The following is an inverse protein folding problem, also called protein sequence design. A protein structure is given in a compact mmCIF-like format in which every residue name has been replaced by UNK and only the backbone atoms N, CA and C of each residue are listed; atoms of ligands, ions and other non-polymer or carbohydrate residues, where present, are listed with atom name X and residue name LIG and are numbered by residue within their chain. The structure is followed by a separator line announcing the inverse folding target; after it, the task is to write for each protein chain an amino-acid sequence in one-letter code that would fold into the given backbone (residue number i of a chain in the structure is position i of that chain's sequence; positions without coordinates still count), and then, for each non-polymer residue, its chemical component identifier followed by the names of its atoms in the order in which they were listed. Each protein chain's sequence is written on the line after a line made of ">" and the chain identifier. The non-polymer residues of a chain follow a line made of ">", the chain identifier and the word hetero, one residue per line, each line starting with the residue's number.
data_IF_067996609261
#
_entry.id   IF_067996609261
#
_cell.length_a   1.000
_cell.length_b   1.000
_cell.length_c   1.000
_cell.angle_alpha   90.00
_cell.angle_beta   90.00
_cell.angle_gamma   90.00
#
_symmetry.space_group_name_H-M   'P 1'
#
loop_
_entity.id
_entity.type
_entity.pdbx_description
1 polymer ?
#
# COMPACT_ATOMS: atom_id res chain seq x y z
N UNK A 1 -35.64 -55.38 49.42
CA UNK A 1 -35.84 -57.42 49.17
C UNK A 1 -35.79 -57.71 47.63
N UNK A 2 -35.04 -57.60 47.32
CA UNK A 2 -34.65 -58.34 45.57
C UNK A 2 -35.66 -58.53 44.44
N UNK A 3 -35.71 -58.63 42.89
CA UNK A 3 -34.53 -59.14 42.36
C UNK A 3 -34.08 -58.32 40.79
N UNK A 4 -33.16 -58.26 40.17
CA UNK A 4 -32.41 -57.89 38.75
C UNK A 4 -33.53 -58.39 37.54
N UNK A 5 -33.62 -58.17 36.53
CA UNK A 5 -33.27 -58.88 35.94
C UNK A 5 -32.17 -57.98 34.49
N UNK A 6 -31.12 -59.21 34.00
CA UNK A 6 -30.17 -58.98 32.85
C UNK A 6 -31.16 -58.50 31.70
N UNK A 7 -30.69 -58.01 31.14
CA UNK A 7 -30.42 -57.61 29.41
C UNK A 7 -29.74 -56.67 28.75
N UNK A 8 -28.31 -56.46 28.92
CA UNK A 8 -27.71 -55.39 28.47
C UNK A 8 -26.71 -56.59 27.13
N UNK A 9 -26.86 -56.53 26.13
CA UNK A 9 -26.03 -56.69 24.97
C UNK A 9 -26.87 -56.98 23.71
N UNK A 10 -26.72 -55.78 23.27
CA UNK A 10 -26.78 -55.53 21.96
C UNK A 10 -26.87 -53.98 21.26
N UNK A 11 -25.93 -53.52 21.85
CA UNK A 11 -26.07 -51.97 20.85
C UNK A 11 -24.65 -50.97 21.12
N UNK A 12 -23.89 -51.34 20.61
CA UNK A 12 -22.26 -50.85 20.93
C UNK A 12 -21.01 -51.24 20.03
N UNK A 13 -21.43 -51.38 18.65
CA UNK A 13 -20.65 -52.13 17.54
C UNK A 13 -20.67 -50.57 16.03
N UNK A 14 -21.94 -49.98 15.91
CA UNK A 14 -22.34 -49.00 15.34
C UNK A 14 -21.92 -47.38 14.99
N UNK A 15 -21.79 -47.66 16.51
CA UNK A 15 -20.84 -45.88 16.36
C UNK A 15 -19.52 -45.93 16.13
N UNK A 16 -18.70 -46.24 16.24
CA UNK A 16 -17.26 -45.87 16.13
C UNK A 16 -17.10 -45.97 14.20
N UNK A 17 -17.69 -46.37 13.86
CA UNK A 17 -16.86 -46.65 12.70
C UNK A 17 -17.48 -45.40 11.27
N UNK A 18 -18.75 -44.76 11.98
CA UNK A 18 -19.13 -43.95 11.03
C UNK A 18 -18.79 -42.44 12.07
N UNK A 19 -18.51 -42.64 12.95
CA UNK A 19 -17.45 -40.88 13.45
C UNK A 19 -16.26 -40.68 12.83
N UNK A 20 -15.30 -41.89 12.85
CA UNK A 20 -14.26 -41.86 12.06
C UNK A 20 -14.41 -41.91 10.87
N UNK A 21 -15.33 -42.34 9.79
CA UNK A 21 -15.41 -41.96 8.16
C UNK A 21 -15.97 -39.86 8.45
N UNK A 22 -16.74 -40.11 9.07
CA UNK A 22 -16.83 -38.69 8.68
C UNK A 22 -15.73 -37.26 9.31
N UNK A 23 -15.03 -38.04 10.40
CA UNK A 23 -13.46 -37.40 10.63
C UNK A 23 -12.54 -37.26 9.46
N UNK A 24 -12.47 -38.37 8.76
CA UNK A 24 -11.61 -38.52 7.97
C UNK A 24 -12.17 -37.78 6.46
N UNK A 25 -13.80 -37.90 6.26
CA UNK A 25 -14.09 -36.73 5.29
C UNK A 25 -14.39 -35.49 5.26
N UNK A 26 -14.40 -34.91 6.51
CA UNK A 26 -13.48 -33.57 6.80
C UNK A 26 -12.44 -32.96 7.00
N UNK A 27 -11.62 -34.10 7.07
CA UNK A 27 -9.90 -33.55 7.47
C UNK A 27 -9.49 -33.57 5.11
N UNK A 28 -10.34 -34.61 4.69
CA UNK A 28 -9.98 -34.35 3.24
C UNK A 28 -10.60 -33.03 2.18
N UNK A 29 -11.92 -32.78 3.07
CA UNK A 29 -11.99 -31.45 2.58
C UNK A 29 -11.42 -30.29 3.34
N UNK A 30 -10.54 -30.44 4.07
CA UNK A 30 -9.42 -29.16 4.06
C UNK A 30 -8.10 -29.40 3.61
N UNK A 31 -7.91 -29.63 2.75
CA UNK A 31 -6.71 -30.36 1.80
C UNK A 31 -7.33 -29.16 1.03
N UNK A 32 -7.63 -27.60 0.95
CA UNK A 32 -8.14 -26.90 0.08
C UNK A 32 -7.00 -27.54 -1.35
N UNK A 33 -7.33 -26.82 -2.58
CA UNK A 33 -6.39 -27.09 -3.56
C UNK A 33 -5.69 -26.09 -3.29
N UNK A 34 -3.91 -26.53 -3.55
CA UNK A 34 -2.58 -25.63 -3.26
C UNK A 34 -3.60 -25.00 -4.77
N UNK A 35 -3.85 -23.41 -4.95
CA UNK A 35 -4.07 -23.19 -5.92
C UNK A 35 -2.40 -22.74 -6.82
N UNK A 36 -2.20 -23.24 -7.72
CA UNK A 36 -0.70 -23.23 -8.43
C UNK A 36 -0.98 -21.74 -9.00
N UNK A 37 0.26 -21.24 -8.52
CA UNK A 37 0.89 -19.85 -9.31
C UNK A 37 0.61 -19.04 -8.65
N UNK A 38 -0.34 -18.70 -7.35
CA UNK A 38 -0.62 -17.85 -6.50
C UNK A 38 0.90 -17.49 -5.51
N UNK A 39 1.95 -18.28 -5.42
CA UNK A 39 3.12 -17.75 -5.00
C UNK A 39 3.66 -17.18 -5.72
N UNK A 40 3.25 -17.03 -7.04
CA UNK A 40 4.04 -15.89 -7.82
C UNK A 40 3.84 -14.82 -8.09
N UNK A 41 3.09 -14.24 -7.59
CA UNK A 41 2.43 -12.74 -7.05
C UNK A 41 3.23 -12.03 -5.94
N UNK A 42 3.96 -13.33 -5.48
CA UNK A 42 5.01 -12.84 -3.76
C UNK A 42 6.02 -13.19 -3.97
N UNK A 43 7.05 -13.77 -5.38
CA UNK A 43 8.22 -14.03 -5.90
C UNK A 43 8.98 -12.73 -6.80
N UNK A 44 10.09 -12.71 -6.12
CA UNK A 44 10.41 -11.38 -6.79
C UNK A 44 10.70 -11.60 -8.61
N UNK A 45 10.45 -10.50 -8.56
CA UNK A 45 10.71 -10.40 -10.24
C UNK A 45 11.29 -9.01 -10.34
N UNK A 46 13.28 -9.28 -10.83
CA UNK A 46 13.56 -8.07 -10.95
C UNK A 46 14.26 -8.09 -12.07
N UNK A 47 13.72 -9.03 -13.21
CA UNK A 47 13.42 -8.62 -15.13
C UNK A 47 12.87 -7.20 -15.56
N UNK A 48 13.32 -6.51 -16.10
CA UNK A 48 13.38 -5.46 -16.49
C UNK A 48 12.97 -5.35 -17.97
N UNK A 49 12.08 -4.49 -18.83
CA UNK A 49 11.68 -4.64 -20.02
C UNK A 49 11.02 -3.34 -20.84
N UNK A 50 10.88 -3.34 -21.84
CA UNK A 50 11.07 -2.26 -22.62
C UNK A 50 10.58 -2.44 -23.61
N UNK A 51 9.32 -1.95 -24.02
CA UNK A 51 8.72 -1.89 -24.99
C UNK A 51 8.65 -3.00 -26.18
N UNK A 52 8.25 -4.07 -24.90
CA UNK A 52 7.87 -5.36 -25.91
C UNK A 52 6.22 -5.90 -25.75
N UNK A 53 6.49 -5.44 -27.28
CA UNK A 53 5.27 -5.23 -28.54
C UNK A 53 4.75 -6.18 -28.69
N UNK A 54 3.24 -6.54 -28.32
CA UNK A 54 2.40 -8.14 -28.77
C UNK A 54 1.24 -7.56 -29.74
N UNK A 55 1.31 -8.29 -30.39
CA UNK A 55 -0.04 -8.41 -31.76
C UNK A 55 -0.91 -8.78 -30.90
N UNK A 56 -2.36 -7.96 -31.20
CA UNK A 56 -3.79 -8.37 -30.16
C UNK A 56 -4.87 -8.28 -31.22
N UNK A 57 -5.18 -8.86 -31.40
CA UNK A 57 -6.48 -8.45 -33.09
C UNK A 57 -7.88 -8.20 -31.86
N UNK A 58 -8.22 -8.21 -30.87
CA UNK A 58 -9.09 -7.99 -29.92
C UNK A 58 -8.94 -6.55 -29.34
N UNK A 59 -8.10 -5.77 -29.46
CA UNK A 59 -7.94 -3.99 -28.88
C UNK A 59 -9.61 -3.35 -29.41
N UNK A 60 -10.54 -3.06 -28.56
CA UNK A 60 -11.34 -2.05 -28.55
C UNK A 60 -10.48 -0.87 -29.18
N UNK A 61 -11.72 -0.07 -30.29
CA UNK A 61 -10.94 0.95 -31.08
C UNK A 61 -11.17 2.19 -30.23
N UNK A 62 -11.91 2.14 -29.01
CA UNK A 62 -11.85 3.42 -27.60
C UNK A 62 -10.83 3.17 -27.01
N UNK A 63 -10.06 2.24 -27.19
CA UNK A 63 -8.81 1.64 -26.05
C UNK A 63 -7.81 2.35 -26.49
N UNK A 64 -7.70 3.30 -26.61
CA UNK A 64 -5.86 4.05 -27.28
C UNK A 64 -5.91 4.46 -26.14
N UNK A 65 -4.26 4.56 -25.75
CA UNK A 65 -3.69 4.92 -24.24
C UNK A 65 -2.71 4.56 -23.75
N UNK A 66 -2.34 5.10 -22.45
CA UNK A 66 -1.44 4.42 -21.45
C UNK A 66 -2.19 3.66 -20.09
N UNK A 67 -1.96 2.14 -19.94
CA UNK A 67 -2.07 1.65 -18.97
C UNK A 67 -1.48 1.54 -17.79
N UNK A 68 -0.72 2.27 -16.83
CA UNK A 68 0.28 2.02 -15.45
C UNK A 68 -0.34 2.11 -14.26
N UNK A 69 0.37 1.23 -13.43
CA UNK A 69 0.54 0.90 -12.01
C UNK A 69 1.50 0.35 -11.59
N UNK A 70 1.49 0.78 -10.23
CA UNK A 70 2.39 -0.12 -9.40
C UNK A 70 2.43 -1.71 -8.87
N UNK A 71 3.06 -2.09 -8.20
CA UNK A 71 3.10 -3.41 -7.84
C UNK A 71 4.45 -3.48 -6.82
N UNK A 72 4.78 -4.41 -6.02
CA UNK A 72 5.56 -5.16 -5.62
C UNK A 72 6.19 -5.88 -6.14
N UNK A 73 7.61 -5.76 -6.72
CA UNK A 73 8.43 -6.18 -7.98
C UNK A 73 9.63 -6.80 -7.12
N UNK A 74 9.89 -6.66 -5.81
CA UNK A 74 11.28 -7.37 -4.90
C UNK A 74 11.05 -7.74 -3.78
N UNK A 75 11.13 -8.59 -2.78
CA UNK A 75 10.75 -9.33 -1.80
C UNK A 75 12.11 -9.46 -0.79
N UNK A 76 13.24 -9.54 -1.75
CA UNK A 76 14.34 -9.93 -1.01
C UNK A 76 15.58 -8.95 -1.35
N UNK A 77 16.97 -8.84 -0.65
CA UNK A 77 17.55 -8.46 -1.50
C UNK A 77 19.24 -8.88 -0.33
N UNK A 78 20.23 -9.42 -0.95
CA UNK A 78 21.15 -10.07 -0.26
C UNK A 78 20.60 -11.24 0.55
N UNK A 79 21.39 -11.33 1.88
CA UNK A 79 20.51 -12.32 2.62
C UNK A 79 19.20 -12.06 3.64
N UNK A 80 18.80 -10.70 3.00
CA UNK A 80 17.35 -10.01 4.01
C UNK A 80 16.24 -9.83 3.09
N UNK A 81 15.17 -11.07 4.00
CA UNK A 81 13.82 -10.65 3.18
C UNK A 81 12.80 -9.71 4.06
N UNK A 82 12.33 -9.40 3.14
CA UNK A 82 10.89 -9.10 3.98
C UNK A 82 9.41 -9.54 4.36
N UNK A 83 9.17 -9.42 5.38
CA UNK A 83 7.53 -10.49 5.86
C UNK A 83 6.61 -9.85 5.24
N UNK A 84 6.53 -8.40 5.02
CA UNK A 84 4.87 -7.81 4.79
C UNK A 84 5.20 -7.21 3.03
N UNK A 85 3.87 -7.43 2.69
CA UNK A 85 4.21 -7.46 1.20
C UNK A 85 4.42 -6.07 0.43
N UNK A 86 3.75 -5.08 1.46
CA UNK A 86 4.11 -3.51 1.30
C UNK A 86 5.06 -3.11 1.48
N UNK A 87 6.23 -4.08 2.46
CA UNK A 87 7.50 -3.43 2.17
C UNK A 87 8.53 -3.91 0.74
N UNK A 88 8.10 -4.50 0.24
CA UNK A 88 8.92 -4.95 -0.89
C UNK A 88 9.22 -3.75 -1.56
N UNK A 89 10.28 -3.75 -2.79
CA UNK A 89 10.59 -3.21 -3.67
C UNK A 89 9.64 -2.08 -4.47
N UNK A 90 9.43 -1.49 -4.75
CA UNK A 90 8.56 -1.36 -6.18
C UNK A 90 8.87 -1.43 -7.53
N UNK A 91 7.40 -1.63 -8.13
CA UNK A 91 8.33 -1.64 -9.59
C UNK A 91 6.61 -1.34 -10.39
N UNK A 92 7.12 -0.55 -11.25
CA UNK A 92 5.95 0.36 -12.37
C UNK A 92 5.61 -0.96 -13.71
N UNK A 93 4.56 -0.78 -14.22
CA UNK A 93 4.06 -1.48 -15.19
C UNK A 93 3.80 -0.52 -15.88
N UNK A 94 4.01 -0.90 -16.93
CA UNK A 94 3.24 0.10 -17.99
C UNK A 94 2.69 -0.70 -19.44
N UNK A 95 1.44 -0.45 -19.71
CA UNK A 95 0.75 -1.27 -20.76
C UNK A 95 0.70 -0.19 -22.19
N UNK A 96 0.89 0.09 -23.29
CA UNK A 96 0.74 0.89 -24.31
C UNK A 96 -0.45 0.20 -25.69
N UNK A 97 -1.66 1.10 -25.17
CA UNK A 97 -2.58 0.43 -26.38
C UNK A 97 -3.02 0.97 -27.00
N UNK A 98 -2.40 0.33 -28.50
CA UNK A 98 -2.94 1.11 -29.77
C UNK A 98 -3.70 -0.22 -30.55
N UNK A 99 -5.07 0.60 -30.85
CA UNK A 99 -6.02 -0.13 -31.56
C UNK A 99 -5.96 -0.41 -32.95
N UNK A 100 -5.43 0.83 -33.22
CA UNK A 100 -5.10 1.37 -34.99
C UNK A 100 -3.75 0.15 -35.70
N UNK A 101 -2.59 -0.18 -34.37
CA UNK A 101 -1.78 -0.99 -35.13
C UNK A 101 -1.91 -2.36 -34.17
N UNK A 102 -3.03 -2.97 -34.10
CA UNK A 102 -3.20 -4.01 -33.32
C UNK A 102 -2.33 -4.47 -32.45
N UNK A 103 -1.64 -3.47 -31.52
CA UNK A 103 -0.51 -3.60 -30.80
C UNK A 103 -1.08 -3.07 -29.65
N UNK A 104 -0.19 -3.94 -28.63
CA UNK A 104 -0.34 -4.06 -27.08
C UNK A 104 1.09 -3.76 -27.01
N UNK A 105 2.03 -2.98 -26.34
CA UNK A 105 3.59 -2.72 -25.77
C UNK A 105 3.43 -2.46 -24.39
N UNK A 106 4.18 -3.68 -23.40
CA UNK A 106 4.71 -3.76 -22.53
C UNK A 106 6.07 -2.99 -21.85
N UNK A 107 6.49 -2.19 -20.65
CA UNK A 107 6.84 -2.09 -20.17
C UNK A 107 6.94 -2.28 -18.51
N UNK A 108 8.09 -2.64 -17.77
CA UNK A 108 8.35 -2.92 -16.52
C UNK A 108 9.77 -2.85 -16.13
N UNK A 109 9.71 -1.57 -15.00
CA UNK A 109 10.77 -1.11 -14.59
C UNK A 109 11.22 -1.02 -13.06
N UNK A 110 12.08 -1.42 -12.27
CA UNK A 110 12.03 -1.39 -10.78
C UNK A 110 11.88 0.23 -10.44
N UNK A 111 11.17 0.75 -9.15
CA UNK A 111 10.79 2.04 -8.92
C UNK A 111 12.64 2.75 -8.18
N UNK A 112 13.02 3.26 -9.21
CA UNK A 112 14.30 4.08 -8.82
C UNK A 112 14.46 5.40 -7.50
N UNK A 113 13.65 4.74 -6.48
CA UNK A 113 13.27 5.16 -5.51
C UNK A 113 14.80 5.30 -4.62
N UNK A 114 14.90 6.28 -3.72
CA UNK A 114 15.56 6.60 -2.73
C UNK A 114 15.65 5.68 -1.74
N UNK A 115 14.72 4.71 -1.54
CA UNK A 115 14.95 3.35 -0.60
C UNK A 115 15.74 2.00 -1.61
N UNK A 116 15.55 2.08 -2.76
CA UNK A 116 15.55 1.23 -3.37
C UNK A 116 17.37 1.20 -3.97
N UNK A 117 17.33 3.01 -4.37
CA UNK A 117 18.67 2.78 -4.72
C UNK A 117 20.06 2.52 -3.80
N UNK A 118 19.44 3.23 -2.31
CA UNK A 118 20.02 3.12 -1.42
C UNK A 118 20.43 1.53 -1.39
N UNK A 119 19.29 0.64 -0.94
CA UNK A 119 19.69 -1.00 -0.53
C UNK A 119 20.55 -1.52 -2.12
N UNK A 120 20.46 -1.38 -2.94
CA UNK A 120 21.24 -1.66 -3.51
C UNK A 120 22.63 -1.34 -3.79
N UNK A 121 23.04 -0.04 -3.20
CA UNK A 121 23.79 0.36 -3.11
C UNK A 121 24.88 -0.26 -2.06
N UNK A 122 23.85 -0.74 -1.26
CA UNK A 122 24.58 -2.20 0.28
C UNK A 122 24.70 -3.20 -0.59
N UNK A 123 24.03 -3.56 -1.40
CA UNK A 123 23.87 -4.65 -1.61
C UNK A 123 22.95 -5.32 -0.51
N UNK A 124 21.90 -5.17 0.14
CA UNK A 124 21.23 -5.39 1.58
C UNK A 124 20.10 -4.76 1.57
N UNK A 125 18.83 -4.87 1.99
CA UNK A 125 18.07 -3.84 2.33
C UNK A 125 18.37 -2.98 3.80
N UNK A 126 18.42 -1.49 2.59
CA UNK A 126 19.31 -0.66 3.16
C UNK A 126 18.21 0.17 4.33
N UNK A 127 18.26 1.30 5.05
CA UNK A 127 17.72 1.69 6.22
C UNK A 127 16.12 2.37 5.51
N UNK A 128 15.10 2.34 6.26
CA UNK A 128 13.93 2.61 5.61
C UNK A 128 13.15 2.39 6.89
N UNK A 129 11.74 3.28 6.91
CA UNK A 129 10.47 2.54 7.80
C UNK A 129 9.75 1.64 6.97
N UNK A 130 9.70 0.37 7.81
CA UNK A 130 8.82 -0.54 6.88
C UNK A 130 7.54 -1.41 8.00
N UNK A 131 6.57 -1.76 7.19
CA UNK A 131 5.40 -2.31 7.93
C UNK A 131 5.90 -3.21 8.99
N UNK A 132 6.93 -4.66 8.46
CA UNK A 132 7.76 -5.29 9.39
C UNK A 132 9.03 -5.00 9.52
N UNK A 133 9.89 -5.65 10.06
CA UNK A 133 11.42 -5.87 10.32
C UNK A 133 11.37 -7.17 9.22
N UNK A 134 12.79 -7.05 8.32
CA UNK A 134 13.43 -7.95 7.63
C UNK A 134 13.86 -9.42 8.33
N UNK A 135 13.91 -10.57 7.57
CA UNK A 135 14.47 -11.56 8.37
C UNK A 135 16.11 -11.93 7.47
N UNK A 136 17.01 -12.12 8.28
CA UNK A 136 17.40 -11.46 9.40
C UNK A 136 17.36 -9.88 9.66
N UNK A 137 16.99 -9.28 10.59
CA UNK A 137 16.51 -8.38 10.88
C UNK A 137 17.59 -6.90 10.54
N UNK A 138 17.14 -5.78 10.23
CA UNK A 138 18.30 -5.46 9.90
C UNK A 138 18.81 -4.64 11.22
N UNK A 139 19.85 -4.14 11.43
CA UNK A 139 20.91 -3.63 12.13
C UNK A 139 20.80 -1.92 11.83
N UNK A 140 20.38 -1.36 12.91
CA UNK A 140 20.71 0.44 12.35
C UNK A 140 20.86 1.17 13.65
N UNK A 141 22.29 1.48 13.52
CA UNK A 141 22.92 2.08 14.69
C UNK A 141 23.04 3.27 15.75
N UNK A 142 22.02 3.79 15.36
CA UNK A 142 20.25 4.94 16.06
C UNK A 142 19.09 4.52 15.81
N UNK A 143 18.40 4.03 16.42
CA UNK A 143 16.52 4.11 16.74
C UNK A 143 16.20 4.68 15.47
N UNK A 144 16.56 6.29 15.46
CA UNK A 144 15.67 6.99 14.24
C UNK A 144 16.64 6.71 12.81
N UNK A 145 17.45 5.80 12.62
CA UNK A 145 18.33 6.22 11.28
C UNK A 145 17.36 5.36 9.93
N UNK A 146 16.34 4.39 10.74
CA UNK A 146 14.64 4.74 9.56
C UNK A 146 14.04 5.80 8.87
N UNK A 147 13.68 6.72 9.96
CA UNK A 147 13.10 7.45 10.08
C UNK A 147 13.97 8.74 9.02
N UNK A 148 15.17 8.94 8.90
CA UNK A 148 15.48 9.59 8.52
C UNK A 148 16.13 9.20 6.60
N UNK A 149 16.16 8.04 7.18
CA UNK A 149 16.42 7.27 5.48
C UNK A 149 14.94 7.62 4.66
N UNK A 150 15.49 7.84 3.32
CA UNK A 150 14.28 7.80 2.28
C UNK A 150 13.41 6.98 2.36
N UNK A 151 12.13 8.00 2.52
CA UNK A 151 10.68 6.95 3.09
C UNK A 151 9.68 7.16 1.79
N UNK A 152 10.46 6.87 0.52
CA UNK A 152 9.49 6.73 -0.76
C UNK A 152 9.47 5.93 -1.47
N UNK A 153 9.37 4.90 -1.28
CA UNK A 153 8.48 3.33 -1.56
C UNK A 153 6.99 3.92 -2.08
N UNK A 154 6.86 4.48 -2.76
CA UNK A 154 5.67 5.13 -3.17
C UNK A 154 4.43 4.28 -4.11
N UNK A 155 4.14 2.87 -3.60
CA UNK A 155 3.87 1.63 -4.71
C UNK A 155 2.47 1.55 -4.76
N UNK A 156 1.58 2.40 -4.01
CA UNK A 156 0.33 1.97 -3.53
C UNK A 156 -0.05 2.65 -5.05
N UNK A 157 -0.17 3.50 -5.64
CA UNK A 157 -0.72 4.62 -6.75
C UNK A 157 -0.34 5.54 -7.62
N UNK A 158 -0.58 5.40 -8.61
CA UNK A 158 -0.27 6.68 -9.80
C UNK A 158 -1.69 7.71 -10.01
N UNK A 159 -1.17 8.78 -9.92
CA UNK A 159 -2.19 9.55 -10.12
C UNK A 159 -1.77 10.91 -11.26
N UNK A 160 -2.90 11.54 -11.68
CA UNK A 160 -2.62 12.23 -13.07
C UNK A 160 -3.07 13.69 -12.24
N UNK A 161 -2.27 14.71 -12.35
CA UNK A 161 -2.42 15.91 -12.35
C UNK A 161 -2.07 17.07 -13.67
N UNK A 162 -3.41 17.25 -14.01
CA UNK A 162 -3.00 18.29 -15.52
C UNK A 162 -2.03 17.42 -16.50
N UNK A 163 -0.74 17.79 -16.46
CA UNK A 163 0.13 17.16 -17.84
C UNK A 163 1.10 15.70 -16.79
N UNK A 164 1.08 16.31 -15.28
CA UNK A 164 1.88 15.73 -14.90
C UNK A 164 1.12 14.59 -14.10
N UNK A 165 2.39 13.76 -13.67
CA UNK A 165 1.99 12.05 -13.38
C UNK A 165 3.08 12.50 -11.96
N UNK A 166 2.62 11.64 -11.04
CA UNK A 166 2.59 11.53 -9.50
C UNK A 166 2.57 9.91 -8.68
N UNK A 167 3.60 9.46 -8.17
CA UNK A 167 3.07 8.42 -7.28
C UNK A 167 2.71 9.04 -5.81
N UNK A 168 2.02 8.29 -4.97
CA UNK A 168 1.20 8.01 -3.99
C UNK A 168 1.31 6.78 -3.04
N UNK A 169 1.46 6.82 -1.85
CA UNK A 169 1.02 6.30 -1.14
C UNK A 169 0.74 6.45 0.19
N UNK A 170 0.16 5.78 1.71
CA UNK A 170 -0.50 6.17 2.94
C UNK A 170 0.50 7.55 3.91
N UNK A 171 1.86 7.57 2.97
CA UNK A 171 2.67 8.67 4.13
C UNK A 171 2.64 9.97 3.02
N UNK A 172 2.89 11.45 4.10
CA UNK A 172 2.80 12.47 2.94
C UNK A 172 3.80 12.53 1.73
N UNK A 173 4.64 11.44 1.61
CA UNK A 173 5.66 11.98 0.52
C UNK A 173 5.24 10.86 -1.03
N UNK A 174 5.21 12.30 -1.98
CA UNK A 174 4.68 12.56 -3.40
C UNK A 174 5.64 12.40 -4.16
N UNK A 175 6.08 11.42 -5.35
CA UNK A 175 7.10 11.57 -6.31
C UNK A 175 6.83 11.66 -7.68
N UNK A 176 7.71 12.50 -8.28
CA UNK A 176 7.08 13.01 -9.43
C UNK A 176 7.50 12.12 -10.18
N UNK A 177 6.74 11.46 -11.17
CA UNK A 177 7.16 10.56 -12.40
C UNK A 177 7.03 10.53 -13.64
N UNK A 178 8.14 10.27 -14.24
CA UNK A 178 8.35 9.87 -16.23
C UNK A 178 7.26 9.10 -16.20
N UNK A 179 6.48 8.89 -16.95
CA UNK A 179 5.53 7.78 -17.78
C UNK A 179 5.67 7.10 -18.67
N UNK A 180 6.62 7.99 -19.60
CA UNK A 180 7.70 7.67 -20.59
C UNK A 180 8.59 6.77 -20.80
N UNK A 181 9.30 6.81 -19.57
CA UNK A 181 10.59 6.04 -19.18
C UNK A 181 10.49 5.31 -17.91
N UNK A 182 9.56 5.09 -17.49
CA UNK A 182 8.83 4.46 -16.14
C UNK A 182 9.94 5.20 -14.95
N UNK A 183 10.66 6.40 -14.80
CA UNK A 183 11.46 7.04 -14.25
C UNK A 183 11.06 7.77 -12.84
N UNK A 184 11.44 7.24 -11.75
CA UNK A 184 11.51 8.64 -10.41
C UNK A 184 11.88 9.67 -10.77
N UNK A 185 11.10 11.05 -11.01
CA UNK A 185 12.05 12.20 -11.08
C UNK A 185 12.24 12.86 -9.71
N UNK A 186 11.78 12.10 -8.91
CA UNK A 186 12.10 12.65 -7.50
C UNK A 186 11.20 13.23 -6.86
N UNK A 187 11.46 14.14 -5.56
CA UNK A 187 9.95 14.20 -3.81
C UNK A 187 9.86 15.04 -4.74
N UNK A 188 8.12 15.20 -4.93
CA UNK A 188 7.40 16.36 -5.47
C UNK A 188 7.18 17.87 -4.92
N UNK A 189 7.58 19.05 -4.95
CA UNK A 189 7.57 20.25 -4.40
C UNK A 189 6.26 20.73 -4.20
N UNK A 190 5.66 20.75 -3.26
CA UNK A 190 4.36 21.37 -2.54
C UNK A 190 4.78 23.30 -2.38
N UNK A 191 4.11 24.04 -3.66
CA UNK A 191 4.77 25.36 -2.85
C UNK A 191 3.15 25.53 -2.43
N UNK A 192 3.15 25.35 -0.87
CA UNK A 192 2.03 25.50 0.18
C UNK A 192 2.51 25.65 1.59
N UNK A 193 1.36 25.78 2.44
CA UNK A 193 1.62 25.96 3.49
C UNK A 193 0.69 24.64 4.76
N UNK A 194 0.30 23.91 4.24
CA UNK A 194 -0.85 22.82 3.97
C UNK A 194 -0.29 22.37 5.72
N UNK A 195 0.63 21.82 5.52
CA UNK A 195 1.71 21.21 6.86
C UNK A 195 2.06 22.03 7.51
N UNK A 196 1.68 22.61 9.24
CA UNK A 196 1.62 23.80 9.92
C UNK A 196 3.08 23.89 10.08
N UNK A 197 3.81 25.07 9.76
CA UNK A 197 4.86 25.15 11.09
C UNK A 197 5.13 24.47 12.12
N UNK A 198 6.20 23.80 12.91
CA UNK A 198 5.92 23.28 14.18
C UNK A 198 5.16 21.41 13.80
N UNK A 199 4.64 21.26 12.56
CA UNK A 199 3.78 19.95 12.71
C UNK A 199 4.60 19.30 12.10
N UNK A 200 4.54 17.72 11.60
CA UNK A 200 5.06 17.19 10.38
C UNK A 200 4.27 16.21 10.19
N UNK A 201 3.53 16.01 8.77
CA UNK A 201 3.38 15.26 7.98
C UNK A 201 3.13 13.94 8.64
N UNK A 202 2.37 13.03 8.91
CA UNK A 202 2.39 11.77 9.29
C UNK A 202 1.94 10.63 8.41
N UNK A 203 0.65 10.71 8.03
CA UNK A 203 0.20 10.16 7.01
C UNK A 203 -0.69 10.50 5.97
N UNK A 204 -0.76 10.33 5.12
CA UNK A 204 -1.74 10.52 3.75
C UNK A 204 -2.16 9.38 3.19
N UNK A 205 -3.39 9.40 2.13
CA UNK A 205 -3.88 8.59 1.22
C UNK A 205 -3.15 8.34 -0.09
N UNK A 206 -3.04 7.12 -0.16
CA UNK A 206 -2.40 6.49 -1.27
C UNK A 206 -3.80 6.45 -2.66
N UNK A 207 -5.16 7.10 -2.43
CA UNK A 207 -6.29 6.51 -3.09
C UNK A 207 -6.82 8.03 -2.88
N UNK A 208 -6.17 9.16 -3.87
CA UNK A 208 -6.66 10.12 -3.89
C UNK A 208 -7.89 10.33 -5.24
N UNK A 209 -9.20 11.31 -4.75
CA UNK A 209 -10.64 11.42 -5.68
C UNK A 209 -10.50 12.14 -6.22
N UNK A 210 -10.81 12.28 -7.74
CA UNK A 210 -11.41 13.35 -8.25
C UNK A 210 -12.86 13.74 -7.55
N UNK A 211 -12.77 15.21 -7.62
CA UNK A 211 -14.23 15.47 -7.09
C UNK A 211 -15.28 15.93 -8.00
N UNK A 212 -16.79 14.45 -7.95
CA UNK A 212 -17.20 14.00 -8.96
C UNK A 212 -18.00 15.46 -9.34
N UNK A 213 -18.65 16.42 -8.97
CA UNK A 213 -19.55 17.07 -9.19
C UNK A 213 -18.09 18.63 -9.84
N UNK A 214 -17.11 18.91 -9.72
CA UNK A 214 -15.77 19.77 -9.61
C UNK A 214 -15.74 20.30 -10.75
N UNK A 215 -16.02 21.46 -11.58
CA UNK A 215 -15.62 21.94 -12.96
C UNK A 215 -14.46 22.73 -12.66
N UNK A 216 -13.79 22.33 -11.68
CA UNK A 216 -12.32 22.93 -11.94
C UNK A 216 -11.61 21.48 -11.70
N UNK A 217 -12.29 19.92 -11.92
CA UNK A 217 -11.36 18.58 -11.59
C UNK A 217 -10.83 18.17 -10.59
N UNK A 218 -10.65 19.15 -9.34
CA UNK A 218 -9.93 19.11 -7.95
C UNK A 218 -9.93 17.38 -8.12
N UNK A 219 -8.46 17.04 -7.25
CA UNK A 219 -8.03 16.04 -7.02
C UNK A 219 -7.99 16.22 -5.41
N UNK A 220 -8.70 15.64 -4.76
CA UNK A 220 -9.01 15.44 -3.47
C UNK A 220 -7.87 14.38 -2.39
N UNK A 221 -7.20 14.93 -1.81
CA UNK A 221 -6.73 14.05 -0.95
C UNK A 221 -6.95 14.26 0.55
N UNK A 222 -6.23 13.85 1.30
CA UNK A 222 -6.45 14.08 2.76
C UNK A 222 -5.15 14.05 3.53
N UNK A 223 -4.18 14.32 4.34
CA UNK A 223 -3.45 14.47 5.23
C UNK A 223 -3.45 14.78 7.10
N UNK A 224 -2.87 13.77 7.67
CA UNK A 224 -2.95 13.73 9.04
C UNK A 224 -1.60 14.27 9.13
N UNK A 225 -1.63 15.44 9.70
CA UNK A 225 -0.46 15.91 10.53
C UNK A 225 -0.63 16.00 12.11
N UNK A 226 0.76 15.34 12.65
CA UNK A 226 1.08 15.71 13.71
C UNK A 226 1.99 16.59 14.63
N UNK A 227 1.45 16.82 15.92
CA UNK A 227 2.63 18.22 16.29
C UNK A 227 4.05 17.74 16.75
N UNK A 228 5.39 18.11 16.02
CA UNK A 228 6.40 17.45 16.52
C UNK A 228 7.18 18.21 17.83
N UNK A 229 6.29 19.26 17.91
CA UNK A 229 7.02 20.39 18.92
C UNK A 229 5.69 20.51 20.04
N UNK A 230 5.44 20.08 21.23
CA UNK A 230 4.17 20.72 22.09
C UNK A 230 3.12 19.76 22.63
N UNK A 231 3.28 18.89 22.12
CA UNK A 231 2.07 17.73 22.83
C UNK A 231 0.38 17.79 22.45
N UNK A 232 0.41 18.41 21.24
CA UNK A 232 -0.88 18.94 21.07
C UNK A 232 -1.49 17.79 19.73
N UNK A 233 -3.03 18.10 19.45
CA UNK A 233 -3.51 17.00 18.65
C UNK A 233 -3.44 16.71 17.43
N UNK A 234 -3.31 15.76 16.63
CA UNK A 234 -2.74 15.72 15.40
C UNK A 234 -4.53 16.58 14.87
N UNK A 235 -4.28 16.60 14.06
CA UNK A 235 -5.14 17.69 12.49
C UNK A 235 -4.98 16.42 11.48
N UNK A 236 -6.44 16.83 10.61
CA UNK A 236 -7.49 15.81 9.31
C UNK A 236 -7.17 16.71 8.68
N UNK A 237 -6.61 17.25 7.56
CA UNK A 237 -6.33 18.55 6.36
C UNK A 237 -6.68 17.78 5.26
N UNK A 238 -7.98 18.00 4.85
CA UNK A 238 -8.60 18.01 3.43
C UNK A 238 -8.91 18.83 2.74
N UNK A 239 -7.44 17.95 1.34
CA UNK A 239 -6.47 19.66 0.32
C UNK A 239 -7.49 18.86 -0.85
N UNK A 240 -7.61 19.97 -2.03
CA UNK A 240 -7.73 19.66 -3.43
C UNK A 240 -6.62 20.12 -4.16
N UNK A 241 -6.01 19.59 -5.14
CA UNK A 241 -5.00 19.58 -6.39
C UNK A 241 -5.39 20.33 -7.32
N UNK A 242 -5.69 21.45 -8.19
CA UNK A 242 -5.82 21.53 -9.31
C UNK A 242 -5.00 21.43 -10.74
N UNK A 243 -5.66 20.79 -11.71
CA UNK A 243 -5.16 20.27 -12.48
C UNK A 243 -4.04 21.40 -13.45
N UNK A 244 -4.50 22.95 -13.04
CA UNK A 244 -3.63 23.74 -13.69
C UNK A 244 -2.79 24.48 -12.80
N UNK A 245 -2.78 23.70 -11.52
CA UNK A 245 -1.86 24.52 -10.36
C UNK A 245 -1.54 23.25 -9.84
N UNK A 246 -0.74 22.22 -10.22
CA UNK A 246 -0.41 20.44 -9.85
C UNK A 246 0.55 20.52 -8.67
N UNK A 247 1.50 22.14 -8.72
CA UNK A 247 2.08 21.93 -7.14
C UNK A 247 1.64 22.34 -5.95
N UNK A 248 0.62 22.88 -5.72
CA UNK A 248 -0.30 23.85 -5.05
C UNK A 248 -1.54 23.38 -4.04
N UNK A 249 -1.37 22.70 -3.07
CA UNK A 249 -2.88 22.32 -2.00
C UNK A 249 -3.19 23.01 -1.14
N UNK A 250 -4.83 23.25 -1.90
CA UNK A 250 -6.15 24.50 -1.41
C UNK A 250 -6.42 22.86 -0.21
N UNK A 251 -6.46 24.34 1.03
CA UNK A 251 -7.15 23.25 1.92
C UNK A 251 -8.58 23.71 2.21
N UNK A 252 -9.39 22.44 1.84
CA UNK A 252 -10.57 22.65 2.13
C UNK A 252 -11.48 22.56 3.25
N UNK A 253 -11.03 21.51 3.96
CA UNK A 253 -11.06 21.95 5.38
C UNK A 253 -9.94 21.17 6.60
N UNK A 254 -10.07 21.33 7.68
CA UNK A 254 -9.48 21.31 8.72
C UNK A 254 -10.40 20.91 9.95
N UNK A 255 -9.70 19.80 10.87
CA UNK A 255 -10.41 19.49 12.06
C UNK A 255 -9.28 18.83 12.76
N UNK A 256 -9.47 18.97 14.23
CA UNK A 256 -8.88 18.39 15.28
C UNK A 256 -9.24 16.71 15.54
N UNK A 257 -8.32 16.25 15.74
CA UNK A 257 -8.36 14.27 16.16
C UNK A 257 -8.89 14.54 18.06
N UNK A 258 -9.22 13.89 18.56
CA UNK A 258 -9.43 14.11 19.72
C UNK A 258 -8.06 13.39 20.57
N UNK A 259 -7.60 14.03 21.75
CA UNK A 259 -5.85 13.83 22.15
C UNK A 259 -5.55 12.31 22.34
N UNK A 260 -4.53 11.84 21.55
CA UNK A 260 -4.19 10.43 21.50
C UNK A 260 -4.93 9.92 20.56
N UNK A 261 -5.58 10.36 19.98
CA UNK A 261 -5.80 8.99 18.59
C UNK A 261 -5.90 9.95 17.34
N UNK A 262 -4.79 9.56 16.29
CA UNK A 262 -4.34 9.95 15.19
C UNK A 262 -5.25 8.66 13.93
N UNK A 263 -6.02 9.02 13.60
CA UNK A 263 -6.55 8.22 12.43
C UNK A 263 -5.77 7.80 11.08
N UNK A 264 -5.60 6.74 10.79
CA UNK A 264 -5.50 5.72 9.56
C UNK A 264 -6.42 5.73 8.78
N UNK A 265 -6.22 6.85 7.54
CA UNK A 265 -7.36 6.52 6.37
C UNK A 265 -6.61 6.04 5.28
N UNK A 266 -6.66 5.03 4.71
CA UNK A 266 -6.04 4.30 3.45
C UNK A 266 -7.23 4.87 2.55
N UNK A 267 -8.31 5.26 2.59
CA UNK A 267 -8.94 5.59 1.17
C UNK A 267 -10.09 6.50 2.23
N UNK A 268 -11.07 7.41 1.45
CA UNK A 268 -12.07 7.99 1.88
C UNK A 268 -13.22 8.09 0.72
N UNK A 269 -14.45 8.40 1.11
CA UNK A 269 -15.28 8.43 0.26
C UNK A 269 -15.81 10.59 -0.14
N UNK A 270 -16.14 10.47 -1.22
CA UNK A 270 -16.47 11.92 -2.31
C UNK A 270 -17.82 11.92 -2.93
N UNK A 271 -18.86 12.22 -3.07
CA UNK A 271 -20.03 12.83 -3.48
C UNK A 271 -20.06 14.14 -4.13
N UNK A 272 -20.65 14.66 -4.76
CA UNK A 272 -21.15 15.79 -5.52
C UNK A 272 -21.07 17.04 -3.85
N UNK A 273 -21.66 16.75 -2.77
CA UNK A 273 -21.41 17.65 -1.99
C UNK A 273 -20.93 17.29 -0.64
N UNK A 274 -20.14 16.08 -0.03
CA UNK A 274 -19.98 15.59 1.04
C UNK A 274 -18.38 14.76 0.73
N UNK A 275 -17.99 15.12 1.82
CA UNK A 275 -16.48 14.16 2.18
C UNK A 275 -16.66 13.40 2.80
N UNK A 276 -16.43 11.98 2.73
CA UNK A 276 -16.74 11.33 4.20
C UNK A 276 -15.38 10.47 4.71
N UNK A 277 -15.19 10.79 5.37
CA UNK A 277 -14.31 9.78 6.40
C UNK A 277 -14.36 9.20 7.42
N UNK A 278 -13.65 7.97 7.18
CA UNK A 278 -14.50 6.79 8.02
C UNK A 278 -13.47 6.40 8.98
N UNK A 279 -14.05 7.20 10.03
CA UNK A 279 -13.04 6.48 11.12
C UNK A 279 -12.84 5.19 11.71
N UNK A 280 -11.84 4.85 11.91
CA UNK A 280 -11.83 3.21 12.37
C UNK A 280 -11.37 3.52 13.78
N UNK A 281 -12.00 2.12 14.65
CA UNK A 281 -11.63 2.13 15.89
C UNK A 281 -9.91 1.84 16.16
N UNK A 282 -9.02 1.44 14.88
CA UNK A 282 -7.68 1.33 14.96
C UNK A 282 -7.29 2.92 14.81
N UNK A 283 -6.04 3.11 15.96
CA UNK A 283 -5.08 4.68 15.53
C UNK A 283 -3.36 4.51 15.91
N UNK A 284 -3.06 5.31 15.00
CA UNK A 284 -1.90 5.47 15.03
C UNK A 284 -0.97 5.56 16.19
N UNK A 285 0.50 5.56 17.00
CA UNK A 285 1.15 6.21 17.51
C UNK A 285 2.84 5.86 16.73
N UNK A 286 3.00 7.07 16.77
CA UNK A 286 3.94 7.09 16.01
C UNK A 286 5.31 6.71 17.11
N UNK A 287 4.80 6.87 18.14
CA UNK A 287 6.30 7.32 18.76
C UNK A 287 7.10 6.18 18.99
N UNK A 288 6.21 4.94 18.20
CA UNK A 288 6.92 3.34 18.12
C UNK A 288 8.44 3.49 17.24
N UNK A 289 7.86 4.41 16.33
CA UNK A 289 8.69 4.42 15.06
C UNK A 289 10.08 4.79 15.51
N UNK A 290 10.30 6.14 16.98
CA UNK A 290 11.61 6.44 17.02
C UNK A 290 11.91 5.86 18.23
N UNK A 291 11.22 4.59 18.51
CA UNK A 291 11.76 3.60 19.20
C UNK A 291 12.61 2.23 18.46
N UNK A 292 12.55 2.88 16.93
CA UNK A 292 13.31 2.39 16.37
C UNK A 292 12.75 0.56 15.84
N UNK A 293 10.87 0.97 15.60
CA UNK A 293 10.08 -0.65 16.13
C UNK A 293 9.57 -0.49 14.81
N UNK A 294 9.01 -1.36 13.84
CA UNK A 294 8.83 -1.29 12.46
C UNK A 294 7.30 -0.56 12.82
N UNK A 295 6.41 -0.39 11.69
CA UNK A 295 5.42 0.03 11.97
C UNK A 295 3.75 -0.44 11.80
N UNK A 296 4.31 -1.29 11.66
CA UNK A 296 2.90 -2.56 12.18
C UNK A 296 1.98 -2.21 13.37
N UNK A 297 3.72 -1.94 14.42
CA UNK A 297 3.45 -1.96 15.99
C UNK A 297 2.64 -0.08 16.43
N UNK A 298 2.94 0.22 15.31
CA UNK A 298 2.07 1.86 15.71
C UNK A 298 0.94 1.38 15.61
N UNK A 299 0.05 0.59 14.60
CA UNK A 299 -1.18 0.63 15.16
C UNK A 299 -1.79 -0.18 16.12
N UNK A 300 -2.73 0.88 16.69
CA UNK A 300 -3.40 -0.07 18.06
C UNK A 300 -4.90 0.19 18.13
N UNK A 301 -5.37 -0.46 18.97
CA UNK A 301 -7.52 -0.13 18.83
C UNK A 301 -7.55 0.61 19.48
#
# INVERSE_FOLDING_TARGET
>A
VAICPWHVCCAHRQTRATMVMTVVLMAMSTLGAIEEGWDLLFRSNTTEVENVCFHSTAIPSFMHGMYLFAAVGMMEMGSMRFQDVLDGFGKIHRFILDPSAETVCFSAKMMDTGFYNASVKEGKVGPGVLFKETVPPRHCLLPMCNIFAPNDNVIINTIAVGQDYMMVTDSPTTLDFDPAHLHMVGAHKWDDHVVKWGNKGMLGSGHPLRWPSDSLNRLLNVVVEAPYVGGGASTIDIVAIRDDEPNTRELINRYEAPKGYTPYFHSFGATSNFLILPHQAVTTDFSVLEQGKPMADSFQP
#
